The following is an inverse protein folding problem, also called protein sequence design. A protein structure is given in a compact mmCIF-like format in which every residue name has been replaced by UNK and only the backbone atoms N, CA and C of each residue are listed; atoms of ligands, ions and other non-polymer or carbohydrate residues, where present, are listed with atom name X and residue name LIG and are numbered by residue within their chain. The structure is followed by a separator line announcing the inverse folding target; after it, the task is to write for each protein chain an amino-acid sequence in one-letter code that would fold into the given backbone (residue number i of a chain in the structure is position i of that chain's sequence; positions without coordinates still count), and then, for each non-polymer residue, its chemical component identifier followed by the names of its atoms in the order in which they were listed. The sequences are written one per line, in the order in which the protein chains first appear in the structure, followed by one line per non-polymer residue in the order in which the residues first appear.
data_IF_823663989011
#
_entry.id   IF_823663989011
#
_cell.length_a   1.000
_cell.length_b   1.000
_cell.length_c   1.000
_cell.angle_alpha   90.00
_cell.angle_beta   90.00
_cell.angle_gamma   90.00
#
_symmetry.space_group_name_H-M   'P 1'
#
loop_
_entity.id
_entity.type
_entity.pdbx_description
1 polymer ?
#
# COMPACT_ATOMS: atom_id res chain seq x y z
N UNK A 1 -17.82 -13.30 4.68
CA UNK A 1 -16.80 -12.48 5.63
C UNK A 1 -15.88 -11.62 4.37
N UNK A 2 -15.60 -10.63 5.51
CA UNK A 2 -13.97 -9.62 4.59
C UNK A 2 -12.68 -10.03 5.18
N UNK A 3 -12.05 -10.30 4.86
CA UNK A 3 -10.97 -10.54 5.23
C UNK A 3 -9.94 -9.22 5.12
N UNK A 4 -8.80 -9.44 6.30
CA UNK A 4 -7.92 -8.10 6.16
C UNK A 4 -6.79 -8.09 6.64
N UNK A 5 -6.08 -7.24 6.54
CA UNK A 5 -5.70 -6.06 5.58
C UNK A 5 -5.83 -6.08 3.96
N UNK A 6 -6.13 -4.71 3.31
CA UNK A 6 -5.87 -5.11 1.74
C UNK A 6 -4.25 -4.86 1.62
N UNK A 7 -3.73 -3.93 2.22
CA UNK A 7 -2.48 -3.65 1.97
C UNK A 7 -2.18 -3.30 3.40
N UNK A 8 -0.39 -2.87 3.30
CA UNK A 8 0.36 -2.39 4.49
C UNK A 8 1.06 -1.73 3.97
N UNK A 9 1.69 -0.75 5.18
CA UNK A 9 2.50 0.37 4.70
C UNK A 9 3.78 0.45 6.02
N UNK A 10 4.64 1.22 6.27
CA UNK A 10 5.46 1.51 7.71
C UNK A 10 4.62 1.39 8.53
N UNK A 11 4.55 0.74 9.55
CA UNK A 11 3.88 1.29 10.88
C UNK A 11 4.77 0.73 12.63
N UNK A 12 6.21 0.62 12.23
CA UNK A 12 7.09 0.61 13.30
C UNK A 12 7.03 2.67 14.18
N UNK A 13 7.49 2.15 15.19
CA UNK A 13 7.16 3.60 16.02
C UNK A 13 8.80 3.99 15.67
N UNK A 14 9.24 4.39 14.53
CA UNK A 14 10.90 5.42 14.28
C UNK A 14 9.97 5.93 13.14
N UNK A 15 9.05 6.46 12.73
CA UNK A 15 8.71 7.62 12.33
C UNK A 15 8.93 8.82 12.66
N UNK A 16 9.48 10.03 11.86
CA UNK A 16 9.20 11.34 12.58
C UNK A 16 8.34 11.84 12.36
N UNK A 17 7.92 12.43 13.53
CA UNK A 17 6.70 13.61 13.50
C UNK A 17 6.75 14.86 14.55
N UNK A 18 6.02 16.11 13.86
CA UNK A 18 6.35 17.35 14.80
C UNK A 18 5.13 17.13 15.19
N UNK A 19 5.21 17.37 16.79
CA UNK A 19 3.69 17.33 17.88
C UNK A 19 3.69 17.88 19.06
N UNK A 20 3.16 18.88 19.33
CA UNK A 20 3.52 19.83 20.50
C UNK A 20 4.42 20.72 20.29
N UNK A 21 5.43 21.02 19.29
CA UNK A 21 6.60 22.11 19.20
C UNK A 21 7.76 21.36 19.29
N UNK A 22 8.06 19.46 19.35
CA UNK A 22 9.01 18.88 19.09
C UNK A 22 8.79 17.40 18.10
N UNK A 23 9.85 17.28 17.68
CA UNK A 23 10.12 16.24 16.83
C UNK A 23 9.93 15.03 18.32
N UNK A 24 9.09 14.07 17.71
CA UNK A 24 8.93 12.83 18.48
C UNK A 24 8.87 11.11 17.14
N UNK A 25 9.11 10.28 17.53
CA UNK A 25 8.97 9.17 16.87
C UNK A 25 7.72 8.45 17.27
N UNK A 26 7.34 8.16 15.92
CA UNK A 26 5.47 7.68 15.77
C UNK A 26 5.29 6.40 14.84
N UNK A 27 4.18 5.88 15.02
CA UNK A 27 4.26 4.46 14.04
C UNK A 27 2.53 4.02 13.79
N UNK A 28 2.48 2.79 14.20
CA UNK A 28 0.88 1.93 14.27
C UNK A 28 0.50 2.38 12.97
N UNK A 29 -0.83 1.29 12.54
CA UNK A 29 -1.69 1.16 11.45
C UNK A 29 -1.72 2.91 11.11
N UNK A 30 -2.28 3.38 12.08
CA UNK A 30 -2.30 4.79 11.71
C UNK A 30 -1.04 5.90 11.23
N UNK A 31 0.28 5.71 11.28
CA UNK A 31 0.71 6.14 10.45
C UNK A 31 0.81 4.97 8.69
N UNK A 32 0.74 3.98 8.84
CA UNK A 32 0.51 3.34 7.73
C UNK A 32 -0.40 4.22 6.30
N UNK A 33 -1.77 4.19 7.26
CA UNK A 33 -3.05 4.89 6.55
C UNK A 33 -2.74 6.07 5.48
N UNK A 34 -2.01 6.74 6.09
CA UNK A 34 -1.76 8.21 5.52
C UNK A 34 -0.46 8.13 4.15
N UNK A 35 0.20 6.92 4.52
CA UNK A 35 1.16 6.88 4.07
C UNK A 35 0.42 6.38 2.49
N UNK A 36 0.10 5.18 2.29
CA UNK A 36 -0.55 4.76 1.44
C UNK A 36 -1.70 5.72 0.56
N UNK A 37 -2.64 6.56 1.66
CA UNK A 37 -3.34 7.59 0.90
C UNK A 37 -2.49 8.21 0.02
N UNK A 38 -1.26 9.41 0.72
CA UNK A 38 -0.40 9.94 -0.27
C UNK A 38 0.22 9.55 -1.20
N UNK A 39 0.58 8.13 -1.37
CA UNK A 39 0.93 7.39 -2.48
C UNK A 39 -0.10 7.41 -3.58
N UNK A 40 -1.48 6.77 -3.09
CA UNK A 40 -2.31 6.82 -4.07
C UNK A 40 -2.64 8.09 -4.85
N UNK A 41 -2.91 9.54 -4.19
CA UNK A 41 -2.86 10.61 -4.41
C UNK A 41 -1.92 11.24 -5.40
N UNK A 42 -0.46 10.52 -5.53
CA UNK A 42 0.32 10.87 -6.34
C UNK A 42 0.34 10.32 -7.84
N UNK A 43 0.02 8.90 -7.83
CA UNK A 43 -0.71 7.80 -8.83
C UNK A 43 -1.93 8.47 -9.27
N UNK A 44 -2.54 9.12 -8.60
CA UNK A 44 -4.11 9.54 -9.45
C UNK A 44 -3.85 10.95 -10.10
N UNK A 45 -2.79 12.04 -9.47
CA UNK A 45 -2.43 13.04 -9.93
C UNK A 45 -1.67 12.69 -11.62
N UNK A 46 -1.02 11.81 -11.46
CA UNK A 46 -0.11 11.50 -12.80
C UNK A 46 -0.84 10.67 -13.77
N UNK A 47 -2.11 10.11 -13.11
CA UNK A 47 -3.17 9.45 -14.01
C UNK A 47 -4.32 10.55 -15.28
N UNK A 48 -4.83 11.46 -13.54
CA UNK A 48 -5.42 13.10 -14.51
C UNK A 48 -4.70 13.48 -15.80
N UNK A 49 -3.27 13.77 -15.79
CA UNK A 49 -2.36 13.85 -16.06
C UNK A 49 -2.27 13.70 -17.49
N UNK A 50 -2.69 12.85 -17.93
CA UNK A 50 -2.56 11.69 -18.97
C UNK A 50 -3.93 11.72 -19.38
N UNK A 51 -4.88 12.39 -18.69
CA UNK A 51 -6.25 11.99 -19.09
C UNK A 51 -7.27 10.80 -18.72
N UNK A 52 -6.64 9.78 -17.80
CA UNK A 52 -6.68 8.41 -17.61
C UNK A 52 -7.80 8.45 -16.23
N UNK A 53 -8.85 7.96 -15.85
CA UNK A 53 -8.91 7.96 -14.27
C UNK A 53 -8.54 7.31 -13.45
N UNK A 54 -8.80 7.89 -12.48
CA UNK A 54 -7.74 7.65 -11.40
C UNK A 54 -8.42 6.04 -10.71
N UNK A 55 -7.07 5.76 -9.88
CA UNK A 55 -6.94 4.49 -8.96
C UNK A 55 -8.97 4.26 -8.66
N UNK A 56 -8.92 3.14 -8.61
CA UNK A 56 -10.17 2.70 -8.12
C UNK A 56 -10.68 2.56 -6.27
N UNK A 57 -11.46 2.22 -5.77
CA UNK A 57 -11.51 1.48 -4.54
C UNK A 57 -10.96 0.17 -4.67
N UNK A 58 -10.96 -0.28 -3.39
CA UNK A 58 -10.40 -1.46 -3.00
C UNK A 58 -10.63 -2.45 -4.16
N UNK A 59 -11.39 -2.84 -4.72
CA UNK A 59 -11.69 -4.07 -5.85
C UNK A 59 -10.19 -3.51 -6.61
N UNK A 60 -10.07 -2.72 -6.76
CA UNK A 60 -8.60 -2.51 -8.02
C UNK A 60 -7.48 -2.86 -7.27
N UNK A 61 -7.17 -2.51 -6.26
CA UNK A 61 -5.85 -3.21 -5.39
C UNK A 61 -5.41 -4.26 -5.71
N UNK A 62 -7.01 -4.77 -6.11
CA UNK A 62 -6.71 -6.74 -6.59
C UNK A 62 -6.94 -6.97 -8.00
N UNK A 63 -7.23 -6.23 -8.69
CA UNK A 63 -7.27 -6.44 -10.16
C UNK A 63 -5.62 -5.64 -10.22
N UNK A 64 -5.24 -4.95 -9.81
CA UNK A 64 -3.62 -4.78 -10.00
C UNK A 64 -3.07 -5.61 -9.48
N UNK A 65 -3.05 -6.48 -8.27
CA UNK A 65 -1.90 -7.46 -7.64
C UNK A 65 -2.26 -8.83 -8.41
N UNK A 66 -3.05 -8.99 -9.28
CA UNK A 66 -3.31 -10.46 -9.98
C UNK A 66 -2.69 -9.76 -11.95
N UNK A 67 -2.34 -8.28 -12.16
CA UNK A 67 -2.23 -7.77 -13.56
C UNK A 67 -1.10 -8.94 -13.91
N UNK A 68 -1.35 -9.33 -15.31
CA UNK A 68 -0.34 -10.26 -15.69
C UNK A 68 0.85 -9.30 -16.24
N UNK A 69 1.90 -10.54 -16.15
CA UNK A 69 3.30 -9.23 -16.67
C UNK A 69 4.50 -9.65 -15.44
N UNK A 70 5.64 -8.75 -15.67
CA UNK A 70 6.56 -8.68 -14.75
C UNK A 70 6.38 -7.56 -13.84
N UNK A 71 5.42 -6.86 -13.70
CA UNK A 71 5.54 -5.71 -13.05
C UNK A 71 5.09 -6.17 -11.60
N UNK A 72 5.38 -5.44 -10.33
CA UNK A 72 5.39 -6.30 -9.16
C UNK A 72 5.06 -4.86 -8.43
N UNK A 73 3.55 -4.64 -8.52
CA UNK A 73 2.93 -3.60 -7.71
C UNK A 73 2.93 -3.52 -6.39
N UNK A 74 2.87 -4.84 -5.48
CA UNK A 74 3.17 -5.12 -4.52
C UNK A 74 4.82 -5.11 -3.81
N UNK A 75 5.03 -4.69 -3.05
CA UNK A 75 6.46 -5.45 -1.98
C UNK A 75 5.95 -6.38 -1.16
N UNK A 76 5.58 -8.01 -1.55
CA UNK A 76 5.27 -9.02 -0.69
C UNK A 76 6.38 -9.05 0.37
N UNK A 77 5.10 -9.36 1.83
CA UNK A 77 5.85 -9.35 2.95
C UNK A 77 6.11 -10.64 3.66
N UNK A 78 7.01 -12.03 3.41
CA UNK A 78 6.87 -13.13 3.85
C UNK A 78 6.95 -14.05 4.83
N UNK A 79 7.89 -12.60 5.75
CA UNK A 79 8.50 -12.87 6.87
C UNK A 79 8.22 -12.16 8.39
N UNK A 80 7.76 -12.63 9.56
CA UNK A 80 7.19 -11.49 10.67
C UNK A 80 5.67 -12.58 10.19
N UNK A 81 5.09 -11.99 11.40
CA UNK A 81 3.67 -11.68 11.89
C UNK A 81 3.57 -11.09 12.85
N UNK A 82 1.54 -10.97 13.10
CA UNK A 82 1.17 -10.10 13.59
C UNK A 82 0.47 -10.78 15.55
N UNK A 83 1.15 -11.86 15.64
CA UNK A 83 1.13 -12.81 16.60
C UNK A 83 0.09 -13.63 16.86
N UNK A 84 -1.18 -13.78 15.69
CA UNK A 84 -2.15 -14.16 15.26
C UNK A 84 -1.80 -15.18 14.19
N UNK A 85 -1.10 -14.48 13.07
CA UNK A 85 -1.43 -15.17 11.61
C UNK A 85 0.45 -14.47 11.52
N UNK A 86 0.77 -15.68 10.32
CA UNK A 86 2.04 -15.49 10.09
C UNK A 86 2.35 -14.52 8.41
N UNK A 87 3.11 -14.16 8.28
CA UNK A 87 3.18 -13.57 6.95
C UNK A 87 3.91 -14.62 6.02
N UNK A 88 3.19 -14.55 5.01
CA UNK A 88 3.00 -15.93 3.38
C UNK A 88 3.04 -15.45 2.58
N UNK A 89 3.61 -15.97 1.44
CA UNK A 89 4.01 -15.58 -0.18
C UNK A 89 2.42 -15.14 -0.71
N UNK A 90 2.24 -14.44 -1.20
CA UNK A 90 0.66 -13.90 -1.70
C UNK A 90 0.23 -12.95 -0.99
N UNK A 91 -1.13 -13.45 -1.02
CA UNK A 91 -2.04 -12.43 0.11
C UNK A 91 -1.84 -12.96 1.56
N UNK A 92 -1.89 -12.24 2.93
CA UNK A 92 -1.80 -12.92 4.21
C UNK A 92 -2.78 -12.08 5.06
N UNK A 93 -2.56 -12.42 6.38
CA UNK A 93 -3.76 -11.76 7.46
C UNK A 93 -3.58 -10.79 7.89
N UNK A 94 -1.51 -10.88 7.67
CA UNK A 94 -0.52 -10.17 8.44
C UNK A 94 -0.24 -8.34 7.41
N UNK A 95 -0.19 -8.52 6.26
CA UNK A 95 -0.15 -7.63 5.56
C UNK A 95 -0.66 -7.28 4.48
N UNK A 96 -1.69 -8.19 4.87
CA UNK A 96 -2.55 -7.94 2.93
C UNK A 96 -1.70 -8.41 1.35
N UNK A 97 -1.83 -7.76 0.58
CA UNK A 97 -1.02 -7.64 -0.73
C UNK A 97 0.31 -7.35 -0.47
N UNK A 98 0.74 -6.50 1.00
CA UNK A 98 1.95 -6.01 1.06
C UNK A 98 1.71 -4.47 1.09
N UNK A 99 2.86 -4.06 0.88
CA UNK A 99 3.32 -2.51 0.55
C UNK A 99 3.41 -2.00 -0.92
N UNK A 100 2.62 -0.89 -1.28
CA UNK A 100 2.40 -0.95 -2.32
C UNK A 100 3.26 0.22 -3.23
N UNK A 101 3.86 -0.48 -4.64
CA UNK A 101 5.31 0.12 -5.17
C UNK A 101 4.38 0.88 -6.62
N UNK A 102 4.09 1.92 -5.76
CA UNK A 102 3.38 2.88 -6.50
C UNK A 102 3.52 3.36 -8.24
N UNK A 103 4.76 3.34 -8.28
CA UNK A 103 5.46 3.85 -9.77
C UNK A 103 5.16 2.24 -10.56
N UNK A 104 5.11 1.01 -10.30
CA UNK A 104 4.40 -0.07 -10.88
C UNK A 104 3.04 0.16 -11.43
N UNK A 105 2.35 0.47 -10.18
CA UNK A 105 0.98 0.78 -10.04
C UNK A 105 0.65 1.55 -10.99
N UNK A 106 1.47 2.80 -10.90
CA UNK A 106 1.43 3.75 -12.15
C UNK A 106 1.20 2.67 -13.56
N UNK A 107 2.45 2.32 -14.03
CA UNK A 107 2.72 1.90 -14.89
C UNK A 107 1.60 0.71 -15.38
N UNK A 108 0.85 -0.12 -14.27
CA UNK A 108 -0.31 -1.31 -14.60
C UNK A 108 -1.21 0.01 -15.17
N UNK A 109 -1.90 0.92 -14.16
CA UNK A 109 -3.12 1.96 -14.24
C UNK A 109 -2.99 2.39 -15.86
N UNK A 110 -1.76 3.28 -16.09
CA UNK A 110 -1.47 3.74 -17.65
C UNK A 110 -1.35 3.06 -19.16
N UNK A 111 -1.61 1.31 -18.56
CA UNK A 111 -1.53 0.70 -19.30
C UNK A 111 -3.06 -0.11 -19.61
N UNK A 112 -3.87 0.13 -18.77
CA UNK A 112 -5.05 -0.30 -18.63
C UNK A 112 -5.48 0.92 -19.73
#
# INVERSE_FOLDING_TARGET
MRQVPDLAAAAFPNISIYYKGAWVNSGGTSAAAPIVAAGTLLVDQALQRQGKTMVGGVPEFYTVANHPGSRHPYTDITTGDNLFYNATPGWDYTTGWGTPNFNDILQIELGQ
#
